data_IF_070294687761
#
_entry.id   IF_070294687761
#
_cell.length_a   1.000
_cell.length_b   1.000
_cell.length_c   1.000
_cell.angle_alpha   90.00
_cell.angle_beta   90.00
_cell.angle_gamma   90.00
#
_symmetry.space_group_name_H-M   'P 1'
#
loop_
_entity.id
_entity.type
_entity.pdbx_description
1 polymer ?
#
# COMPACT_ATOMS: atom_id res chain seq x y z
N UNK A 1 -8.41 -81.56 29.08
CA UNK A 1 -8.98 -82.53 27.96
C UNK A 1 -10.37 -81.88 27.29
N UNK A 2 -9.70 -82.48 26.26
CA UNK A 2 -11.86 -83.09 25.22
C UNK A 2 -12.90 -81.55 25.67
N UNK A 3 -13.23 -81.51 24.27
CA UNK A 3 -13.31 -81.66 22.91
C UNK A 3 -13.86 -80.41 22.31
N UNK A 4 -13.46 -79.36 20.98
CA UNK A 4 -13.89 -80.23 19.37
C UNK A 4 -14.97 -80.02 19.50
N UNK A 5 -16.22 -79.84 18.30
CA UNK A 5 -15.21 -79.37 17.04
C UNK A 5 -16.36 -79.14 15.61
N UNK A 6 -16.78 -78.53 14.68
CA UNK A 6 -17.55 -78.27 13.53
C UNK A 6 -18.76 -78.19 13.66
N UNK A 7 -19.41 -77.67 12.30
CA UNK A 7 -19.14 -77.23 11.00
C UNK A 7 -19.99 -77.48 10.07
N UNK A 8 -20.36 -76.52 9.10
CA UNK A 8 -21.01 -76.49 7.44
C UNK A 8 -22.82 -76.14 7.84
N UNK A 9 -23.57 -76.04 7.04
CA UNK A 9 -23.72 -75.74 5.41
C UNK A 9 -24.08 -76.71 4.95
N UNK A 10 -25.36 -76.09 3.53
CA UNK A 10 -26.21 -75.64 3.11
C UNK A 10 -27.79 -75.62 3.77
N UNK A 11 -28.43 -75.16 2.72
CA UNK A 11 -29.18 -74.50 1.45
C UNK A 11 -30.60 -74.00 1.85
N UNK A 12 -30.40 -72.80 0.86
CA UNK A 12 -30.64 -71.57 -0.07
C UNK A 12 -31.61 -71.22 -0.39
N UNK A 13 -32.18 -70.32 -1.07
CA UNK A 13 -33.47 -69.59 -1.90
C UNK A 13 -35.33 -70.24 -0.88
N UNK A 14 -35.88 -68.94 -1.03
CA UNK A 14 -36.28 -67.86 -2.25
C UNK A 14 -37.36 -67.31 -1.42
N UNK A 15 -37.08 -66.13 -1.87
CA UNK A 15 -37.79 -64.74 -1.65
C UNK A 15 -39.08 -64.81 -1.80
N UNK A 16 -40.11 -63.31 -0.86
CA UNK A 16 -41.31 -63.18 -1.30
C UNK A 16 -41.33 -61.43 -0.13
N UNK A 17 -42.22 -60.63 -1.03
CA UNK A 17 -42.13 -58.92 -0.67
C UNK A 17 -43.11 -58.76 0.45
N UNK A 18 -42.05 -57.67 0.93
CA UNK A 18 -43.06 -56.18 1.69
C UNK A 18 -43.75 -56.22 3.18
N UNK A 19 -43.24 -55.11 3.93
CA UNK A 19 -43.81 -54.61 5.62
C UNK A 19 -43.24 -53.95 5.81
N UNK A 20 -43.24 -52.76 6.54
CA UNK A 20 -42.66 -51.78 6.80
C UNK A 20 -42.62 -52.10 8.15
N UNK A 21 -41.31 -51.61 9.14
CA UNK A 21 -40.80 -51.14 9.98
C UNK A 21 -39.74 -49.87 9.81
N UNK A 22 -39.63 -49.06 10.84
CA UNK A 22 -38.53 -47.80 10.54
C UNK A 22 -37.65 -48.23 11.55
N UNK A 23 -36.31 -48.11 11.31
CA UNK A 23 -35.05 -47.93 12.14
C UNK A 23 -35.09 -46.31 12.26
N UNK A 24 -34.16 -45.71 13.49
CA UNK A 24 -33.58 -44.76 13.20
C UNK A 24 -32.16 -44.57 12.92
N UNK A 25 -31.61 -43.88 11.46
CA UNK A 25 -30.70 -43.46 11.53
C UNK A 25 -29.99 -42.21 11.96
N UNK A 26 -29.35 -42.57 13.18
CA UNK A 26 -28.37 -41.51 13.77
C UNK A 26 -27.38 -40.52 12.70
N UNK A 27 -28.24 -39.23 12.18
CA UNK A 27 -27.19 -39.10 11.42
C UNK A 27 -26.29 -38.41 12.26
N UNK A 28 -24.88 -38.69 11.97
CA UNK A 28 -23.38 -38.06 12.63
C UNK A 28 -23.44 -37.27 11.54
N UNK A 29 -24.08 -35.85 12.12
CA UNK A 29 -23.38 -34.52 11.55
C UNK A 29 -21.95 -33.96 11.38
N UNK A 30 -21.43 -34.09 10.38
CA UNK A 30 -19.95 -33.79 10.82
C UNK A 30 -20.44 -32.77 11.12
N UNK A 31 -19.48 -31.65 12.36
CA UNK A 31 -19.56 -30.26 12.39
C UNK A 31 -18.41 -29.65 11.41
N UNK A 32 -18.53 -28.65 10.52
CA UNK A 32 -17.74 -27.94 9.85
C UNK A 32 -16.23 -28.01 10.47
N UNK A 33 -15.12 -28.35 9.80
CA UNK A 33 -13.70 -27.74 10.11
C UNK A 33 -13.84 -26.59 11.13
N UNK A 34 -13.65 -26.60 12.19
CA UNK A 34 -13.49 -25.30 13.06
C UNK A 34 -12.32 -24.07 12.46
N UNK A 35 -12.85 -23.38 12.02
CA UNK A 35 -11.89 -22.51 11.25
C UNK A 35 -10.99 -22.15 12.32
N UNK A 36 -9.53 -21.82 11.65
CA UNK A 36 -8.80 -21.00 13.04
C UNK A 36 -8.82 -19.75 12.79
N UNK A 37 -8.90 -18.95 14.08
CA UNK A 37 -9.40 -17.76 14.28
C UNK A 37 -8.11 -16.88 14.27
N UNK A 38 -8.47 -16.14 13.04
CA UNK A 38 -7.75 -15.58 12.16
C UNK A 38 -6.84 -14.32 12.34
N UNK A 39 -5.47 -14.05 12.63
CA UNK A 39 -4.73 -13.35 13.34
C UNK A 39 -4.36 -12.50 12.26
N UNK A 40 -5.12 -10.77 12.96
CA UNK A 40 -5.39 -10.04 12.18
C UNK A 40 -4.36 -9.05 12.66
N UNK A 41 -4.83 -8.49 14.30
CA UNK A 41 -3.21 -7.91 14.95
C UNK A 41 -1.98 -8.89 15.08
N UNK A 42 -1.15 -8.29 14.09
CA UNK A 42 0.15 -9.06 14.29
C UNK A 42 1.36 -9.03 15.24
N UNK A 43 1.55 -7.43 15.72
CA UNK A 43 1.95 -6.76 17.07
C UNK A 43 1.94 -5.28 16.73
N UNK A 44 2.51 -4.99 18.15
CA UNK A 44 2.20 -3.12 18.37
C UNK A 44 4.01 -2.90 18.39
N UNK A 45 3.79 -1.57 17.47
CA UNK A 45 5.73 -1.22 17.11
C UNK A 45 5.39 0.33 17.64
N UNK A 46 5.58 0.50 18.53
CA UNK A 46 5.70 2.10 19.51
C UNK A 46 4.47 2.54 19.30
N UNK A 47 3.77 3.83 18.47
CA UNK A 47 2.32 3.59 18.55
C UNK A 47 1.71 2.97 17.40
N UNK A 48 2.24 2.36 16.40
CA UNK A 48 2.03 2.14 15.16
C UNK A 48 1.44 -0.02 15.67
N UNK A 49 0.30 0.06 15.30
CA UNK A 49 -0.17 -1.80 14.86
C UNK A 49 0.28 -2.63 14.22
N UNK A 50 1.02 -3.08 13.89
CA UNK A 50 1.21 -3.95 12.46
C UNK A 50 -0.24 -5.12 12.07
N UNK A 51 -0.66 -5.18 11.58
CA UNK A 51 -2.05 -5.79 10.92
C UNK A 51 -2.00 -6.55 9.41
N UNK A 52 -2.12 -7.90 9.48
CA UNK A 52 -1.90 -9.17 8.69
C UNK A 52 -3.61 -8.38 7.83
N UNK A 53 -3.08 -7.82 6.57
CA UNK A 53 -4.34 -8.09 5.27
C UNK A 53 -4.42 -9.82 4.50
N UNK A 54 -5.30 -10.06 4.44
CA UNK A 54 -5.97 -11.22 3.63
C UNK A 54 -6.63 -11.30 1.93
N UNK A 55 -5.79 -11.63 0.99
CA UNK A 55 -6.80 -11.78 -0.43
C UNK A 55 -6.94 -13.00 -0.75
N UNK A 56 -7.94 -13.43 -0.25
CA UNK A 56 -9.17 -14.75 -0.51
C UNK A 56 -9.78 -14.86 -1.51
N UNK A 57 -9.68 -13.29 -2.31
CA UNK A 57 -10.02 -13.74 -3.55
C UNK A 57 -9.16 -14.01 -4.83
N UNK A 58 -8.32 -14.26 -4.25
CA UNK A 58 -6.56 -14.18 -5.19
C UNK A 58 -6.96 -15.96 -5.46
N UNK A 59 -7.56 -16.91 -4.95
CA UNK A 59 -7.40 -18.30 -5.22
C UNK A 59 -8.53 -18.68 -6.48
N UNK A 60 -9.42 -17.52 -6.73
CA UNK A 60 -10.19 -17.64 -7.99
C UNK A 60 -9.75 -16.85 -9.35
N UNK A 61 -9.09 -16.21 -9.04
CA UNK A 61 -8.41 -15.38 -10.36
C UNK A 61 -8.00 -16.89 -11.06
N UNK A 62 -7.79 -16.67 -12.55
CA UNK A 62 -7.44 -17.58 -13.27
C UNK A 62 -5.45 -17.59 -13.32
N UNK A 63 -5.21 -18.34 -14.04
CA UNK A 63 -3.63 -18.72 -13.76
C UNK A 63 -3.04 -17.92 -14.52
N UNK A 64 -3.28 -17.37 -15.82
CA UNK A 64 -2.80 -15.95 -16.39
C UNK A 64 -2.84 -15.01 -15.31
N UNK A 65 -3.85 -14.88 -14.88
CA UNK A 65 -4.50 -13.46 -13.70
C UNK A 65 -3.54 -13.26 -12.64
N UNK A 66 -3.16 -14.58 -11.98
CA UNK A 66 -2.43 -14.99 -11.05
C UNK A 66 -0.75 -14.54 -11.42
N UNK A 67 -0.29 -15.28 -13.01
CA UNK A 67 0.81 -14.94 -13.41
C UNK A 67 1.14 -13.56 -13.60
N UNK A 68 0.10 -12.38 -14.12
CA UNK A 68 0.33 -11.69 -14.22
C UNK A 68 0.16 -10.34 -12.65
N UNK A 69 -0.23 -10.58 -11.79
CA UNK A 69 -0.16 -10.56 -10.30
C UNK A 69 1.24 -10.79 -10.00
N UNK A 70 1.91 -11.44 -10.20
CA UNK A 70 2.98 -12.09 -9.16
C UNK A 70 3.72 -11.49 -10.07
N UNK A 71 4.08 -11.05 -11.48
CA UNK A 71 5.80 -10.22 -12.12
C UNK A 71 4.69 -8.87 -11.83
N UNK A 72 4.01 -8.40 -11.66
CA UNK A 72 3.40 -6.58 -11.14
C UNK A 72 4.16 -6.59 -9.38
N UNK A 73 3.67 -7.72 -8.55
CA UNK A 73 4.14 -7.64 -7.52
C UNK A 73 5.54 -7.75 -7.42
N UNK A 74 6.35 -8.28 -8.30
CA UNK A 74 7.70 -8.47 -8.27
C UNK A 74 8.39 -6.76 -9.12
N UNK A 75 7.67 -6.63 -9.36
CA UNK A 75 7.88 -4.52 -10.32
C UNK A 75 7.99 -4.01 -9.24
N UNK A 76 6.53 -4.21 -8.07
CA UNK A 76 6.28 -3.04 -7.11
C UNK A 76 7.91 -3.54 -6.02
N UNK A 77 8.09 -4.76 -5.64
CA UNK A 77 9.43 -4.37 -4.69
C UNK A 77 10.64 -3.96 -5.69
N UNK A 78 10.76 -3.87 -6.52
CA UNK A 78 11.89 -3.86 -7.13
C UNK A 78 12.06 -2.11 -7.28
N UNK A 79 11.03 -1.61 -7.11
CA UNK A 79 10.92 -0.06 -6.49
C UNK A 79 11.00 0.28 -5.80
N UNK A 80 10.56 -0.41 -4.72
CA UNK A 80 9.97 0.07 -3.32
C UNK A 80 11.37 1.03 -2.89
N UNK A 81 12.34 0.64 -3.31
CA UNK A 81 13.61 1.77 -2.61
C UNK A 81 13.51 3.27 -2.90
N UNK A 82 12.57 3.09 -4.33
CA UNK A 82 12.95 4.72 -4.89
C UNK A 82 12.16 5.83 -3.27
N UNK A 83 10.90 5.10 -3.12
CA UNK A 83 10.65 6.02 -2.44
C UNK A 83 11.17 6.30 -0.90
N UNK A 84 11.80 5.27 -0.45
CA UNK A 84 12.72 5.56 0.71
C UNK A 84 13.70 6.86 0.78
N UNK A 85 14.72 6.79 -0.77
CA UNK A 85 15.48 7.52 -0.91
C UNK A 85 14.88 9.16 -0.93
N UNK A 86 13.06 9.01 -1.38
CA UNK A 86 12.48 10.27 -2.18
C UNK A 86 12.40 10.95 -0.23
N UNK A 87 11.83 10.09 0.47
CA UNK A 87 11.88 10.50 2.12
C UNK A 87 13.22 11.24 2.72
N UNK A 88 13.89 10.42 2.23
CA UNK A 88 15.59 11.53 2.84
C UNK A 88 16.90 10.54 2.10
N UNK A 89 18.00 12.30 1.78
CA UNK A 89 18.80 11.17 0.97
C UNK A 89 19.65 10.35 2.10
N UNK A 90 19.81 10.05 3.67
CA UNK A 90 20.36 9.23 3.67
C UNK A 90 19.60 7.48 4.55
N UNK A 91 17.84 7.81 4.19
CA UNK A 91 17.74 6.82 4.95
C UNK A 91 17.41 5.22 4.01
N UNK A 92 18.22 5.25 3.17
CA UNK A 92 18.73 3.96 2.47
C UNK A 92 20.24 3.55 3.45
N UNK A 93 20.93 4.65 3.31
CA UNK A 93 22.17 4.35 4.01
C UNK A 93 21.57 3.59 5.52
N UNK A 94 21.13 4.50 6.95
CA UNK A 94 20.63 4.38 7.76
C UNK A 94 20.05 2.84 7.95
N UNK A 95 19.08 3.02 6.57
CA UNK A 95 17.80 1.77 6.90
C UNK A 95 19.30 0.40 6.57
N UNK A 96 19.93 0.26 5.63
CA UNK A 96 20.96 -0.74 5.84
C UNK A 96 21.67 -1.01 6.95
N UNK A 97 22.18 -0.08 7.60
CA UNK A 97 23.23 0.31 8.97
C UNK A 97 22.06 -0.33 10.09
N UNK A 98 20.88 -0.07 9.93
CA UNK A 98 19.80 -1.01 10.85
C UNK A 98 19.81 -2.52 10.44
N UNK A 99 19.35 -2.96 9.55
CA UNK A 99 19.59 -4.65 9.13
C UNK A 99 20.44 -4.84 9.38
N UNK A 100 22.04 -4.52 9.14
CA UNK A 100 23.07 -4.74 9.49
C UNK A 100 22.96 -5.34 11.18
N UNK A 101 23.02 -4.19 11.81
CA UNK A 101 23.03 -4.64 13.43
C UNK A 101 21.97 -5.71 13.52
N UNK A 102 20.25 -5.22 13.11
CA UNK A 102 19.94 -6.61 13.44
C UNK A 102 19.88 -7.83 13.12
N UNK A 103 20.62 -7.85 11.49
CA UNK A 103 21.03 -9.43 11.10
C UNK A 103 22.27 -9.88 11.68
N UNK A 104 23.32 -9.04 12.45
CA UNK A 104 24.43 -9.69 12.65
C UNK A 104 24.28 -9.22 14.66
N UNK A 105 23.37 -9.69 15.27
CA UNK A 105 22.88 -9.14 16.78
C UNK A 105 23.38 -9.50 17.49
N UNK A 106 24.45 -10.85 17.11
CA UNK A 106 25.08 -11.64 18.30
C UNK A 106 25.89 -11.07 19.03
N UNK A 107 25.87 -11.15 20.34
CA UNK A 107 26.60 -10.82 21.91
C UNK A 107 26.21 -8.85 21.53
N UNK A 108 25.10 -8.38 20.99
CA UNK A 108 24.71 -6.74 21.40
C UNK A 108 23.93 -7.54 22.99
N UNK A 109 23.70 -5.86 23.74
CA UNK A 109 22.99 -6.38 24.84
C UNK A 109 21.66 -6.46 24.12
N UNK A 110 20.53 -7.12 24.92
CA UNK A 110 19.52 -7.24 24.57
C UNK A 110 18.34 -6.23 24.89
N UNK A 111 18.41 -5.34 25.96
CA UNK A 111 17.59 -3.91 25.76
C UNK A 111 18.14 -3.14 24.81
N UNK A 112 19.13 -2.95 24.16
CA UNK A 112 19.63 -2.23 23.49
C UNK A 112 19.34 -2.59 22.17
N UNK A 113 19.34 -3.99 21.73
CA UNK A 113 19.12 -4.79 20.55
C UNK A 113 17.13 -4.40 20.68
N UNK A 114 16.79 -4.68 21.09
CA UNK A 114 15.09 -4.38 21.34
C UNK A 114 14.91 -3.09 20.80
N UNK A 115 15.60 -2.05 21.76
CA UNK A 115 15.45 -0.43 21.39
C UNK A 115 15.90 -0.12 19.75
N UNK A 116 16.71 -0.76 19.57
CA UNK A 116 17.43 -0.61 17.82
C UNK A 116 16.05 -1.17 16.70
N UNK A 117 15.60 -2.34 17.10
CA UNK A 117 14.75 -3.02 16.99
C UNK A 117 14.09 -2.62 16.71
N UNK A 118 12.68 -1.95 17.68
CA UNK A 118 12.04 -0.96 17.25
C UNK A 118 12.03 0.44 16.73
N UNK A 119 12.96 0.75 16.50
CA UNK A 119 13.60 2.02 15.62
C UNK A 119 13.30 1.66 14.47
N UNK A 120 13.86 0.27 13.65
CA UNK A 120 14.10 -0.91 12.67
C UNK A 120 12.93 -0.69 12.06
N UNK A 121 11.90 -0.98 13.38
CA UNK A 121 10.71 -1.62 13.20
C UNK A 121 9.58 -0.27 12.32
N UNK A 122 10.14 0.74 13.18
CA UNK A 122 9.20 2.37 12.79
C UNK A 122 9.73 2.84 11.44
N UNK A 123 10.83 2.65 11.55
CA UNK A 123 11.86 3.33 9.86
C UNK A 123 10.94 2.62 8.69
N UNK A 124 10.67 0.74 8.73
CA UNK A 124 10.30 0.05 8.42
C UNK A 124 8.90 0.39 7.88
N UNK A 125 7.94 0.67 8.56
CA UNK A 125 6.59 1.27 8.69
C UNK A 125 6.39 2.26 7.67
N UNK A 126 7.42 3.67 8.20
CA UNK A 126 7.09 5.10 7.26
C UNK A 126 8.23 5.01 6.38
N UNK A 127 8.82 4.23 5.37
CA UNK A 127 9.94 4.31 4.85
C UNK A 127 10.83 5.66 4.99
N UNK A 128 11.45 5.28 6.32
CA UNK A 128 12.28 7.04 6.63
C UNK A 128 12.14 7.19 8.27
N UNK A 129 12.68 8.18 8.56
CA UNK A 129 12.69 8.91 10.11
C UNK A 129 11.71 9.60 10.53
N UNK A 130 10.60 9.74 9.68
CA UNK A 130 9.07 10.97 10.24
C UNK A 130 7.76 9.59 10.11
N UNK A 131 7.32 10.34 11.37
CA UNK A 131 5.87 9.65 11.19
C UNK A 131 5.03 9.87 9.93
N UNK A 132 4.22 9.16 9.27
CA UNK A 132 3.79 9.41 7.78
C UNK A 132 2.46 10.20 7.68
N UNK A 133 2.16 9.97 9.06
CA UNK A 133 0.86 10.55 8.82
C UNK A 133 0.76 12.12 9.61
N UNK A 134 1.85 12.63 10.43
CA UNK A 134 2.36 13.63 11.32
C UNK A 134 3.53 14.04 10.38
N UNK A 135 4.22 13.60 9.27
CA UNK A 135 5.37 14.85 9.07
C UNK A 135 6.62 14.61 9.99
N UNK A 136 6.16 13.86 11.14
CA UNK A 136 7.50 14.48 12.31
C UNK A 136 8.41 13.48 12.24
N UNK A 137 9.67 13.97 12.47
CA UNK A 137 10.71 12.82 12.99
C UNK A 137 10.58 12.03 14.60
N UNK A 138 11.06 10.68 14.12
CA UNK A 138 11.17 10.47 15.51
C UNK A 138 12.92 9.81 15.75
N UNK A 139 12.97 9.44 16.81
CA UNK A 139 14.66 9.43 17.24
C UNK A 139 14.32 7.82 18.14
N UNK A 140 15.29 6.76 18.22
CA UNK A 140 15.89 5.67 18.94
C UNK A 140 15.57 6.09 20.37
N UNK A 141 14.91 4.58 21.06
CA UNK A 141 15.39 5.24 22.45
C UNK A 141 16.45 4.54 23.49
N UNK A 142 17.59 4.34 22.43
CA UNK A 142 19.23 4.03 22.63
C UNK A 142 19.63 5.13 22.62
N UNK A 143 21.32 5.65 23.28
CA UNK A 143 22.01 6.68 23.35
C UNK A 143 22.58 6.31 21.88
N UNK A 144 23.75 7.11 21.46
CA UNK A 144 24.35 7.16 20.42
C UNK A 144 25.93 6.14 20.82
N UNK A 145 25.91 5.86 21.87
CA UNK A 145 26.68 5.08 22.30
C UNK A 145 26.51 4.02 22.58
N UNK A 146 25.48 3.57 22.87
CA UNK A 146 25.09 1.97 22.86
C UNK A 146 24.60 1.46 20.89
N UNK A 147 24.09 2.48 20.53
CA UNK A 147 23.95 2.32 19.22
C UNK A 147 25.68 2.06 18.48
N UNK A 148 26.53 3.18 18.66
CA UNK A 148 27.77 2.97 18.17
C UNK A 148 28.45 1.57 18.89
N UNK A 149 27.87 1.31 19.87
CA UNK A 149 28.61 -0.18 20.28
C UNK A 149 27.95 -0.76 19.61
N UNK A 150 26.51 -1.25 19.58
CA UNK A 150 26.16 -2.44 18.99
C UNK A 150 26.26 -2.46 16.95
N UNK A 151 26.78 -1.33 16.18
CA UNK A 151 27.67 -1.16 15.08
C UNK A 151 28.98 -2.08 14.83
N UNK A 152 29.77 -1.80 15.86
CA UNK A 152 30.80 -2.16 16.43
C UNK A 152 31.03 -3.82 16.84
N UNK A 153 29.64 -4.24 17.34
CA UNK A 153 29.77 -5.65 17.69
C UNK A 153 29.14 -6.41 16.61
N UNK A 154 28.76 -5.71 15.40
CA UNK A 154 27.67 -6.53 14.51
C UNK A 154 28.77 -6.50 13.16
N UNK A 155 29.62 -5.25 13.22
CA UNK A 155 31.06 -5.34 12.55
C UNK A 155 32.02 -6.46 12.56
N UNK A 156 32.14 -6.97 13.79
CA UNK A 156 33.09 -7.95 14.53
C UNK A 156 32.33 -9.43 14.41
N UNK A 157 30.93 -9.33 13.79
CA UNK A 157 29.82 -10.41 13.95
C UNK A 157 30.03 -11.07 12.23
N UNK A 158 30.33 -9.86 10.77
CA UNK A 158 30.99 -9.70 9.96
C UNK A 158 29.80 -8.86 8.88
N UNK A 159 28.98 -7.90 9.75
CA UNK A 159 28.24 -6.89 9.00
C UNK A 159 29.12 -5.82 7.98
N UNK A 160 28.29 -5.76 6.66
CA UNK A 160 29.05 -5.01 5.95
C UNK A 160 28.30 -3.71 5.56
N UNK A 161 29.01 -2.27 6.72
CA UNK A 161 28.57 -1.06 6.29
C UNK A 161 28.55 -0.57 5.25
N UNK A 162 27.38 -0.51 3.80
CA UNK A 162 28.77 -0.03 2.55
C UNK A 162 29.23 1.59 2.80
N UNK A 163 29.80 2.11 2.49
CA UNK A 163 31.18 2.99 2.35
C UNK A 163 31.95 3.23 1.45
N UNK A 164 31.90 4.53 0.57
CA UNK A 164 32.73 4.67 -0.55
C UNK A 164 33.78 5.34 -0.39
N UNK A 165 33.81 5.94 0.34
CA UNK A 165 35.32 6.60 0.35
C UNK A 165 35.30 6.89 2.73
N UNK A 166 34.22 6.36 3.39
CA UNK A 166 34.28 7.27 4.50
C UNK A 166 34.78 5.66 5.92
N UNK A 167 35.33 5.62 6.54
CA UNK A 167 34.90 5.03 7.81
C UNK A 167 33.84 4.75 9.11
N UNK A 168 33.56 3.44 8.48
CA UNK A 168 32.04 3.18 9.97
C UNK A 168 32.20 4.13 10.84
N UNK A 169 33.14 4.55 11.25
CA UNK A 169 33.26 5.89 12.44
C UNK A 169 33.28 7.36 11.94
N UNK A 170 33.00 7.58 10.60
CA UNK A 170 33.09 8.53 9.91
C UNK A 170 31.55 8.75 9.85
N UNK A 171 31.16 7.70 9.10
CA UNK A 171 29.61 7.67 8.37
C UNK A 171 28.63 7.52 9.99
N UNK A 172 29.01 7.22 11.31
CA UNK A 172 28.02 7.51 12.27
C UNK A 172 28.26 8.63 12.62
N UNK A 173 29.38 9.56 12.82
CA UNK A 173 29.31 11.01 13.30
C UNK A 173 28.73 11.77 12.42
N UNK A 174 29.10 11.08 11.33
CA UNK A 174 27.77 12.35 10.15
C UNK A 174 26.27 11.85 9.99
N UNK A 175 25.93 10.82 10.30
CA UNK A 175 24.91 10.46 10.67
C UNK A 175 24.20 10.50 12.26
N UNK A 176 25.06 10.66 13.17
CA UNK A 176 24.22 11.34 14.63
C UNK A 176 23.22 12.50 14.40
N UNK A 177 23.43 12.92 14.38
CA UNK A 177 22.40 14.31 14.19
C UNK A 177 21.02 14.12 13.33
N UNK A 178 21.25 13.12 12.03
CA UNK A 178 19.90 12.66 11.57
C UNK A 178 19.25 11.32 12.33
N UNK A 179 19.86 10.66 12.65
CA UNK A 179 19.26 9.59 13.63
C UNK A 179 18.67 10.22 14.96
N UNK A 180 19.53 10.52 15.66
CA UNK A 180 19.68 11.09 17.26
C UNK A 180 19.32 12.51 17.61
N UNK A 181 19.19 13.49 16.55
CA UNK A 181 18.52 15.04 17.37
C UNK A 181 17.53 14.97 16.61
N UNK A 182 16.31 15.37 17.87
CA UNK A 182 14.88 15.80 16.82
C UNK A 182 14.73 17.15 16.68
N UNK A 183 15.45 18.04 16.62
CA UNK A 183 15.51 19.08 16.23
C UNK A 183 16.36 19.35 15.13
N UNK A 184 17.16 18.03 14.64
CA UNK A 184 17.83 18.67 13.39
C UNK A 184 17.20 17.75 12.31
N UNK A 185 16.48 18.63 10.87
CA UNK A 185 15.22 18.40 10.56
C UNK A 185 14.16 17.94 11.19
N UNK A 186 13.55 18.31 11.79
CA UNK A 186 12.22 17.99 12.11
C UNK A 186 10.87 17.59 11.66
N UNK A 187 11.05 17.91 10.16
CA UNK A 187 9.84 17.47 9.77
C UNK A 187 10.33 16.84 7.86
N UNK A 188 9.79 15.80 8.02
CA UNK A 188 9.94 15.33 6.46
C UNK A 188 9.28 16.50 5.67
N UNK A 189 8.29 16.99 5.29
CA UNK A 189 7.27 18.02 4.53
C UNK A 189 6.83 19.53 5.73
N UNK A 190 7.27 20.51 5.26
CA UNK A 190 7.27 21.62 6.51
C UNK A 190 6.52 22.61 5.56
N UNK A 191 4.64 22.61 5.62
CA UNK A 191 4.13 23.69 4.94
C UNK A 191 3.73 25.05 6.02
N UNK A 192 4.12 25.53 6.71
CA UNK A 192 4.07 26.42 8.12
C UNK A 192 3.68 27.71 7.77
N UNK A 193 2.75 28.52 7.89
CA UNK A 193 2.77 29.74 7.01
C UNK A 193 4.07 30.81 7.66
N UNK A 194 4.68 31.29 7.01
CA UNK A 194 5.93 32.01 7.22
C UNK A 194 7.71 31.45 7.31
N UNK A 195 7.66 30.44 7.82
CA UNK A 195 8.24 29.14 7.13
C UNK A 195 8.70 29.70 5.77
N UNK A 196 9.85 29.23 5.48
CA UNK A 196 10.80 28.14 4.11
C UNK A 196 10.41 27.28 3.85
N UNK A 197 9.60 26.82 2.72
CA UNK A 197 9.28 25.62 3.08
C UNK A 197 10.19 24.31 1.97
N UNK A 198 10.94 24.84 1.85
CA UNK A 198 11.72 23.68 1.26
C UNK A 198 12.86 23.74 2.14
N UNK A 199 13.42 24.56 2.63
CA UNK A 199 15.15 24.70 3.28
C UNK A 199 14.21 23.92 5.10
N UNK A 200 12.91 23.86 5.19
CA UNK A 200 12.15 23.55 6.66
C UNK A 200 12.26 22.04 6.98
N UNK A 201 12.39 21.26 5.19
CA UNK A 201 11.28 19.85 5.13
C UNK A 201 12.77 19.46 4.56
N UNK A 202 12.71 18.07 4.92
CA UNK A 202 13.30 16.66 5.32
C UNK A 202 13.94 16.06 4.05
N UNK A 203 12.45 15.89 2.85
CA UNK A 203 11.91 15.26 1.47
C UNK A 203 13.01 15.68 0.66
N UNK A 204 13.58 14.55 0.28
CA UNK A 204 14.80 14.23 -0.82
C UNK A 204 14.77 15.13 -2.55
N UNK A 205 13.21 15.57 -2.75
CA UNK A 205 12.91 16.27 -3.76
C UNK A 205 14.05 17.40 -4.07
N UNK A 206 14.35 18.16 -2.67
CA UNK A 206 15.13 19.35 -3.05
C UNK A 206 16.66 19.31 -2.41
N UNK A 207 17.94 19.59 -2.94
CA UNK A 207 18.98 19.40 -2.56
C UNK A 207 18.85 20.81 -1.17
N UNK A 208 19.63 20.27 -0.01
CA UNK A 208 19.04 20.81 1.30
C UNK A 208 19.47 22.22 1.39
N UNK A 209 20.35 22.86 0.43
CA UNK A 209 20.83 24.16 0.24
C UNK A 209 20.26 25.20 -0.98
N UNK A 210 18.71 24.60 -0.87
CA UNK A 210 17.97 25.14 -1.84
C UNK A 210 16.77 25.97 -0.51
N UNK A 211 15.96 27.17 -1.05
CA UNK A 211 15.02 27.97 -0.42
C UNK A 211 13.95 27.54 -1.84
N UNK A 212 12.80 27.86 -0.63
CA UNK A 212 11.19 28.03 -1.54
C UNK A 212 11.15 29.43 -2.74
N UNK A 213 11.47 30.16 -2.10
CA UNK A 213 11.70 31.61 -3.27
C UNK A 213 12.74 30.89 -4.35
N UNK A 214 13.87 30.87 -4.51
CA UNK A 214 14.37 30.28 -5.64
C UNK A 214 14.55 29.33 -6.38
N UNK A 215 13.58 28.26 -5.69
CA UNK A 215 13.03 27.14 -6.63
C UNK A 215 11.35 27.48 -7.15
N UNK A 216 11.06 28.25 -6.63
CA UNK A 216 9.64 28.51 -7.25
C UNK A 216 9.94 29.74 -8.36
N UNK A 217 10.67 30.80 -8.46
CA UNK A 217 11.60 31.67 -9.11
C UNK A 217 11.93 31.04 -10.39
N UNK A 218 12.75 29.54 -10.80
CA UNK A 218 13.36 28.91 -11.31
C UNK A 218 12.27 28.14 -12.49
N UNK A 219 11.36 27.34 -11.77
CA UNK A 219 10.93 26.31 -12.17
C UNK A 219 9.85 27.16 -12.94
N UNK A 220 9.39 28.24 -13.11
CA UNK A 220 8.58 28.66 -13.94
C UNK A 220 8.73 29.15 -15.25
N UNK A 221 10.35 28.89 -15.76
CA UNK A 221 10.60 28.82 -16.71
C UNK A 221 11.75 27.71 -17.41
N UNK A 222 11.90 26.73 -16.26
CA UNK A 222 13.26 25.35 -16.45
C UNK A 222 12.64 24.34 -15.95
N UNK A 223 11.63 24.06 -15.00
CA UNK A 223 11.05 22.61 -14.58
C UNK A 223 10.11 22.38 -15.33
N UNK A 224 10.50 20.99 -16.07
CA UNK A 224 9.75 20.25 -17.22
C UNK A 224 9.31 19.09 -16.76
N UNK A 225 10.01 18.69 -16.10
CA UNK A 225 9.19 17.18 -15.07
C UNK A 225 8.76 17.32 -13.81
N UNK A 226 7.68 18.12 -13.66
CA UNK A 226 7.10 18.39 -12.29
C UNK A 226 7.06 17.16 -11.36
N UNK A 227 6.01 15.98 -11.99
CA UNK A 227 5.79 14.92 -10.81
C UNK A 227 7.20 13.90 -10.84
N UNK A 228 8.09 13.67 -11.71
CA UNK A 228 9.45 12.61 -11.69
C UNK A 228 10.28 13.25 -11.76
N UNK A 229 11.01 14.58 -11.06
CA UNK A 229 12.23 14.60 -10.75
C UNK A 229 12.49 15.12 -9.22
N UNK A 230 14.04 15.50 -9.20
CA UNK A 230 14.54 16.15 -7.51
C UNK A 230 14.93 18.07 -8.58
N UNK A 231 15.19 18.87 -7.66
CA UNK A 231 15.80 19.97 -8.07
C UNK A 231 16.87 20.27 -6.89
N UNK A 232 18.55 20.15 -7.89
CA UNK A 232 19.57 20.33 -6.92
C UNK A 232 20.32 21.85 -7.54
N UNK A 233 20.76 21.67 -6.87
CA UNK A 233 22.07 22.72 -6.91
C UNK A 233 23.49 22.81 -7.03
N UNK A 234 23.82 22.41 -8.33
CA UNK A 234 25.09 22.38 -8.96
C UNK A 234 25.95 23.79 -9.85
N UNK A 235 27.37 23.49 -9.07
CA UNK A 235 28.12 24.65 -9.80
C UNK A 235 27.74 26.18 -9.81
N UNK A 236 26.86 26.21 -8.41
CA UNK A 236 26.02 27.34 -8.61
C UNK A 236 24.46 27.71 -8.97
N UNK A 237 24.37 26.81 -9.91
CA UNK A 237 22.60 26.65 -10.89
C UNK A 237 21.75 25.70 -10.11
N UNK A 238 20.99 26.01 -10.02
CA UNK A 238 19.31 24.83 -10.41
C UNK A 238 19.03 24.31 -11.28
N UNK A 239 19.41 22.70 -11.32
CA UNK A 239 19.12 21.92 -12.39
C UNK A 239 18.20 20.61 -11.90
N UNK A 240 17.41 20.85 -13.10
CA UNK A 240 16.16 19.10 -12.91
C UNK A 240 17.02 17.85 -13.13
N UNK A 241 16.82 16.99 -12.03
CA UNK A 241 17.62 15.39 -12.12
C UNK A 241 16.27 14.44 -12.35
N UNK A 242 16.07 13.91 -13.29
CA UNK A 242 15.03 13.63 -13.78
C UNK A 242 15.04 11.94 -13.16
N UNK A 243 13.83 11.06 -13.13
CA UNK A 243 13.49 10.26 -12.72
C UNK A 243 13.17 9.11 -13.72
N UNK A 244 13.92 8.02 -13.95
CA UNK A 244 13.69 7.29 -15.39
C UNK A 244 14.53 6.24 -15.58
N UNK A 245 14.37 5.02 -16.15
CA UNK A 245 14.87 3.79 -16.31
C UNK A 245 16.61 4.67 -17.69
N UNK A 246 15.35 5.23 -18.60
CA UNK A 246 16.29 5.60 -19.75
C UNK A 246 16.05 4.31 -20.66
N UNK A 247 16.92 4.26 -21.85
CA UNK A 247 17.19 3.45 -23.01
C UNK A 247 16.58 4.22 -24.15
N UNK A 248 16.70 2.93 -25.49
CA UNK A 248 15.74 4.09 -26.63
C UNK A 248 16.65 5.12 -27.17
N UNK A 249 17.91 5.63 -26.89
CA UNK A 249 18.10 7.25 -26.81
C UNK A 249 17.73 8.23 -25.86
N UNK A 250 17.43 7.78 -24.71
CA UNK A 250 16.89 8.32 -23.64
C UNK A 250 18.07 8.10 -22.49
N UNK A 251 18.79 8.96 -22.22
CA UNK A 251 19.69 9.04 -20.96
C UNK A 251 19.10 8.84 -20.06
N UNK A 252 19.97 7.74 -19.09
CA UNK A 252 19.05 7.59 -17.56
C UNK A 252 18.75 8.51 -16.15
N UNK A 253 18.01 7.96 -15.41
CA UNK A 253 17.76 9.09 -14.45
C UNK A 253 18.37 8.93 -13.35
N UNK A 254 17.50 9.78 -11.99
CA UNK A 254 18.72 9.04 -10.77
C UNK A 254 18.05 7.80 -10.28
N UNK A 255 17.18 6.91 -10.59
CA UNK A 255 16.37 5.86 -10.08
C UNK A 255 16.68 5.16 -11.46
N UNK A 256 17.49 4.89 -12.28
CA UNK A 256 17.89 4.44 -13.14
C UNK A 256 17.82 2.88 -13.25
N UNK A 257 18.31 2.35 -11.95
CA UNK A 257 18.37 0.84 -11.61
C UNK A 257 17.33 0.12 -11.02
N UNK A 258 16.21 0.97 -10.57
CA UNK A 258 15.36 0.33 -9.73
C UNK A 258 14.23 0.00 -10.71
N UNK A 259 14.28 1.36 -11.73
CA UNK A 259 13.04 1.27 -12.25
C UNK A 259 13.68 0.68 -13.57
N UNK A 260 14.73 0.25 -14.20
CA UNK A 260 14.63 -0.77 -14.69
C UNK A 260 15.07 -2.27 -14.23
N UNK A 261 14.81 -2.44 -12.92
CA UNK A 261 14.25 -3.69 -12.24
C UNK A 261 13.15 -3.88 -12.62
N UNK A 262 12.21 -2.85 -12.08
CA UNK A 262 10.87 -2.80 -11.94
C UNK A 262 10.47 -3.23 -13.81
N UNK A 263 10.64 -2.42 -14.34
CA UNK A 263 10.60 -2.58 -16.28
C UNK A 263 10.78 -4.30 -16.80
N UNK A 264 11.79 -4.59 -16.09
CA UNK A 264 12.41 -6.56 -16.50
C UNK A 264 10.56 -7.09 -15.86
N UNK A 265 10.25 -6.92 -15.14
CA UNK A 265 9.03 -7.56 -14.71
C UNK A 265 7.80 -7.33 -15.37
N UNK A 266 7.44 -5.93 -15.58
CA UNK A 266 6.43 -5.30 -16.34
C UNK A 266 6.77 -6.24 -17.53
N UNK A 267 7.75 -5.87 -18.30
CA UNK A 267 8.65 -7.05 -19.23
C UNK A 267 7.51 -8.23 -19.72
N UNK A 268 7.92 -9.00 -18.29
CA UNK A 268 7.57 -10.30 -18.07
C UNK A 268 5.89 -10.53 -17.58
N UNK A 269 5.01 -9.54 -17.41
CA UNK A 269 4.23 -9.35 -17.15
C UNK A 269 2.79 -9.37 -18.51
N UNK A 270 3.55 -8.89 -19.59
CA UNK A 270 2.81 -8.50 -20.83
C UNK A 270 1.91 -9.64 -21.50
N UNK A 271 2.99 -10.89 -21.89
CA UNK A 271 2.80 -12.15 -21.84
C UNK A 271 0.98 -12.42 -21.18
N UNK A 272 0.95 -12.23 -19.91
CA UNK A 272 -0.50 -12.38 -19.20
C UNK A 272 -1.42 -11.68 -19.13
N UNK A 273 -1.27 -10.21 -20.30
CA UNK A 273 -2.51 -9.40 -19.12
C UNK A 273 -3.78 -10.16 -20.22
N UNK A 274 -4.88 -9.61 -19.11
CA UNK A 274 -5.76 -10.02 -19.59
C UNK A 274 -6.55 -9.73 -20.99
N UNK A 275 -5.89 -8.23 -21.64
CA UNK A 275 -6.48 -8.10 -22.98
C UNK A 275 -5.47 -7.44 -23.47
N UNK A 276 -5.33 -6.87 -25.07
CA UNK A 276 -4.49 -6.60 -25.86
C UNK A 276 -4.36 -4.51 -25.42
N UNK A 277 -5.83 -4.71 -24.78
CA UNK A 277 -5.93 -3.27 -24.47
C UNK A 277 -5.23 -3.03 -22.67
N UNK A 278 -4.89 -4.03 -21.98
CA UNK A 278 -3.86 -4.33 -20.87
C UNK A 278 -2.72 -4.78 -21.18
N UNK A 279 -2.65 -5.21 -22.07
CA UNK A 279 -0.74 -5.23 -22.52
C UNK A 279 -0.37 -3.51 -22.99
N UNK A 280 -1.12 -2.81 -23.86
CA UNK A 280 -0.77 -1.77 -23.75
C UNK A 280 -1.48 -0.19 -23.05
N UNK A 281 -1.69 -0.94 -21.95
CA UNK A 281 -1.71 0.03 -20.69
C UNK A 281 -0.09 -0.18 -20.22
N UNK A 282 0.48 -1.39 -19.71
CA UNK A 282 1.67 -2.17 -19.26
C UNK A 282 2.56 -0.92 -20.19
N UNK A 283 2.58 -1.28 -21.70
CA UNK A 283 3.73 -0.89 -22.93
C UNK A 283 3.55 0.55 -22.63
N UNK A 284 2.74 1.35 -22.25
CA UNK A 284 2.83 2.56 -21.97
C UNK A 284 3.44 3.13 -20.62
N UNK A 285 2.82 2.52 -19.17
CA UNK A 285 3.25 2.37 -18.16
C UNK A 285 5.16 2.08 -18.43
N UNK A 286 5.70 1.18 -19.38
CA UNK A 286 7.32 0.99 -19.50
C UNK A 286 7.66 2.36 -19.95
N UNK A 287 6.74 2.62 -21.22
CA UNK A 287 7.07 4.09 -21.99
C UNK A 287 7.43 5.00 -21.13
N UNK A 288 6.55 5.12 -19.98
CA UNK A 288 6.53 6.51 -19.41
C UNK A 288 8.23 6.69 -18.28
N UNK A 289 8.14 5.23 -17.98
CA UNK A 289 8.77 5.02 -16.73
C UNK A 289 10.26 4.61 -17.65
N UNK A 290 10.58 4.60 -18.89
CA UNK A 290 11.70 4.88 -19.51
C UNK A 290 12.27 6.31 -20.37
N UNK A 291 11.27 6.74 -20.67
CA UNK A 291 11.60 7.78 -21.15
C UNK A 291 11.71 9.31 -20.31
N UNK A 292 10.77 9.14 -19.03
CA UNK A 292 10.34 9.97 -17.95
C UNK A 292 9.43 11.11 -18.49
N UNK A 293 8.90 11.11 -19.50
CA UNK A 293 8.20 12.25 -20.21
C UNK A 293 6.90 12.12 -19.46
N UNK A 294 5.97 13.62 -19.10
CA UNK A 294 4.93 13.50 -18.87
C UNK A 294 3.80 13.73 -19.79
N UNK A 295 4.08 13.71 -21.57
CA UNK A 295 3.22 13.38 -21.93
C UNK A 295 2.92 12.05 -22.34
N UNK A 296 3.49 11.30 -21.83
CA UNK A 296 4.05 9.92 -22.12
C UNK A 296 3.20 8.90 -20.41
N UNK A 297 3.27 9.89 -19.61
CA UNK A 297 2.29 9.47 -18.83
C UNK A 297 1.12 9.68 -19.00
N UNK A 298 0.58 11.02 -19.61
CA UNK A 298 -0.95 11.45 -20.21
C UNK A 298 -1.22 10.34 -21.07
N UNK A 299 -0.40 10.02 -21.83
CA UNK A 299 -0.79 8.55 -22.34
C UNK A 299 -0.97 7.34 -21.96
N UNK A 300 -0.36 7.23 -21.24
CA UNK A 300 -0.59 5.79 -19.74
C UNK A 300 -1.84 5.84 -19.43
N UNK A 301 -1.95 7.62 -18.81
CA UNK A 301 -3.56 7.76 -17.78
C UNK A 301 -4.81 7.54 -18.54
N UNK A 302 -4.62 8.46 -19.91
CA UNK A 302 -5.97 7.97 -20.61
C UNK A 302 -6.05 6.93 -21.29
N UNK A 303 -5.55 5.67 -21.15
CA UNK A 303 -5.36 4.17 -21.70
C UNK A 303 -6.21 3.88 -20.44
N UNK A 304 -5.01 3.53 -19.40
CA UNK A 304 -5.11 3.12 -18.29
C UNK A 304 -6.63 3.32 -17.55
N UNK A 305 -7.20 4.21 -17.85
CA UNK A 305 -8.76 4.97 -17.23
C UNK A 305 -9.63 4.15 -17.95
N UNK A 306 -9.73 3.93 -18.84
CA UNK A 306 -10.42 3.12 -19.83
C UNK A 306 -10.34 1.30 -19.81
N UNK A 307 -9.01 0.60 -18.82
CA UNK A 307 -8.98 -0.52 -18.64
C UNK A 307 -9.99 -0.76 -17.78
N UNK A 308 -10.79 -2.05 -17.88
CA UNK A 308 -11.92 -2.42 -17.39
C UNK A 308 -11.50 -4.45 -16.59
N UNK A 309 -10.05 -4.26 -16.69
CA UNK A 309 -9.77 -5.83 -16.39
C UNK A 309 -9.86 -6.07 -14.55
N UNK A 310 -10.15 -7.84 -14.71
CA UNK A 310 -10.08 -7.79 -13.20
C UNK A 310 -8.95 -7.59 -12.21
N UNK A 311 -7.84 -8.03 -12.66
CA UNK A 311 -6.81 -7.69 -12.35
C UNK A 311 -6.30 -6.11 -12.68
N UNK A 312 -5.79 -5.34 -11.84
CA UNK A 312 -5.28 -3.95 -12.27
C UNK A 312 -4.47 -3.16 -11.41
N UNK A 313 -3.63 -1.96 -11.38
CA UNK A 313 -2.34 -1.95 -10.73
C UNK A 313 -2.75 -0.17 -10.98
N UNK A 314 -2.05 0.58 -9.87
CA UNK A 314 -0.90 1.83 -9.78
C UNK A 314 0.08 1.39 -9.96
N UNK A 315 1.02 2.17 -10.59
CA UNK A 315 2.49 2.45 -10.63
C UNK A 315 3.23 3.41 -11.08
N UNK A 316 4.23 3.91 -10.22
CA UNK A 316 4.94 5.24 -11.30
C UNK A 316 4.69 6.49 -9.97
N UNK A 317 4.78 7.61 -10.52
CA UNK A 317 4.90 8.80 -9.29
C UNK A 317 3.73 9.44 -9.77
N UNK A 318 2.77 9.53 -8.45
CA UNK A 318 1.39 9.75 -8.65
C UNK A 318 0.72 10.58 -7.62
N UNK A 319 1.20 10.31 -6.21
CA UNK A 319 0.86 11.53 -4.92
C UNK A 319 1.78 13.01 -4.77
N UNK A 320 1.32 13.88 -4.82
CA UNK A 320 2.53 14.96 -4.37
C UNK A 320 2.43 15.33 -2.89
N UNK A 321 1.83 14.66 -2.12
CA UNK A 321 1.55 15.11 -0.57
C UNK A 321 2.56 16.04 -0.03
N UNK A 322 4.42 14.77 -0.01
CA UNK A 322 5.37 15.06 0.74
C UNK A 322 6.01 16.16 -0.26
N UNK A 323 5.62 16.59 -1.44
CA UNK A 323 6.42 17.84 -1.61
C UNK A 323 5.69 19.03 -1.11
N UNK A 324 6.90 20.24 -0.09
CA UNK A 324 6.69 21.60 0.21
C UNK A 324 5.97 22.01 -1.04
N UNK A 325 6.03 22.22 -2.75
CA UNK A 325 5.68 22.82 -3.30
C UNK A 325 4.46 21.81 -3.37
N UNK A 326 3.95 20.87 -3.80
CA UNK A 326 2.67 20.14 -4.22
C UNK A 326 2.79 19.89 -5.40
N UNK A 327 3.86 19.58 -6.37
CA UNK A 327 4.68 19.49 -7.71
C UNK A 327 5.31 17.85 -7.97
N UNK A 328 6.60 17.60 -7.07
CA UNK A 328 6.88 16.52 -7.14
C UNK A 328 5.88 14.90 -6.51
N UNK A 329 5.93 14.17 -7.43
CA UNK A 329 4.85 13.10 -6.82
C UNK A 329 6.14 11.86 -5.92
N UNK A 330 5.59 11.38 -4.92
CA UNK A 330 6.02 9.98 -4.42
C UNK A 330 5.65 8.80 -5.29
N UNK A 331 6.67 8.00 -5.33
CA UNK A 331 6.39 6.64 -5.86
C UNK A 331 6.21 5.56 -5.42
N UNK A 332 4.86 5.28 -5.45
CA UNK A 332 3.35 4.00 -5.15
C UNK A 332 3.62 3.18 -6.49
N UNK A 333 3.14 2.23 -5.56
CA UNK A 333 2.65 0.80 -6.67
C UNK A 333 1.45 0.21 -5.26
N UNK A 334 0.56 -0.10 -6.28
CA UNK A 334 -0.46 -0.63 -5.65
C UNK A 334 -1.15 -1.33 -6.68
N UNK A 335 -1.04 -3.26 -5.81
CA UNK A 335 -1.47 -4.23 -7.36
C UNK A 335 -3.01 -5.10 -6.75
N UNK A 336 -3.61 -4.43 -7.08
CA UNK A 336 -5.24 -5.52 -6.38
C UNK A 336 -5.95 -5.84 -7.72
N UNK A 337 -6.72 -6.47 -7.33
CA UNK A 337 -7.70 -7.48 -8.37
C UNK A 337 -9.43 -6.48 -7.55
N UNK A 338 -10.20 -6.75 -8.63
CA UNK A 338 -11.98 -6.98 -8.06
C UNK A 338 -12.09 -7.27 -7.39
N UNK A 339 -13.09 -6.95 -6.48
CA UNK A 339 -13.94 -7.88 -5.72
C UNK A 339 -15.48 -7.78 -6.10
N UNK A 340 -15.99 -9.21 -6.76
CA UNK A 340 -16.90 -9.60 -8.17
C UNK A 340 -18.14 -9.12 -6.79
N UNK A 341 -18.38 -9.27 -5.41
CA UNK A 341 -19.04 -9.36 -4.72
C UNK A 341 -19.27 -8.63 -3.97
N UNK A 342 -18.68 -7.71 -3.85
CA UNK A 342 -18.74 -6.14 -3.13
C UNK A 342 -19.27 -5.26 -4.24
N UNK A 343 -18.59 -5.54 -5.16
CA UNK A 343 -18.63 -4.12 -6.41
C UNK A 343 -19.86 -4.62 -7.34
N UNK A 344 -20.46 -5.93 -7.28
CA UNK A 344 -22.05 -6.59 -7.37
C UNK A 344 -23.11 -5.74 -6.54
N UNK A 345 -22.34 -5.24 -5.35
CA UNK A 345 -23.47 -4.66 -4.18
C UNK A 345 -23.89 -2.95 -4.48
N UNK A 346 -22.22 -2.45 -4.76
CA UNK A 346 -21.86 -1.17 -5.11
C UNK A 346 -23.13 -1.35 -6.55
N UNK A 347 -22.60 -1.67 -7.53
CA UNK A 347 -23.28 -1.47 -8.69
C UNK A 347 -24.90 -1.51 -8.63
N UNK A 348 -25.66 -2.70 -7.71
CA UNK A 348 -27.07 -2.80 -7.11
C UNK A 348 -27.47 -1.34 -6.81
N UNK A 349 -26.66 -0.96 -5.47
CA UNK A 349 -26.94 0.34 -4.68
C UNK A 349 -26.47 1.67 -5.71
N UNK A 350 -26.19 1.66 -6.79
CA UNK A 350 -25.80 2.58 -7.96
C UNK A 350 -27.04 2.63 -8.69
N UNK A 351 -28.14 1.91 -8.61
CA UNK A 351 -29.10 2.02 -9.86
C UNK A 351 -30.08 2.82 -9.23
N UNK A 352 -30.04 3.02 -7.62
CA UNK A 352 -31.11 3.96 -7.42
C UNK A 352 -30.58 5.32 -6.66
N UNK A 353 -29.49 5.40 -7.72
CA UNK A 353 -28.65 7.20 -6.90
C UNK A 353 -29.85 7.80 -6.90
N UNK A 354 -30.66 7.93 -8.36
CA UNK A 354 -31.83 9.26 -8.52
C UNK A 354 -33.00 8.80 -7.37
N UNK A 355 -33.31 7.75 -7.06
CA UNK A 355 -33.93 7.37 -5.75
C UNK A 355 -33.63 7.76 -4.40
N UNK A 356 -32.31 8.10 -4.36
CA UNK A 356 -32.13 8.60 -3.25
C UNK A 356 -31.71 9.80 -3.24
N UNK A 357 -31.53 10.95 -4.09
CA UNK A 357 -31.27 11.83 -4.78
C UNK A 357 -32.74 12.37 -4.87
N UNK A 358 -33.72 12.18 -5.40
CA UNK A 358 -35.56 12.35 -4.86
C UNK A 358 -35.49 12.78 -3.91
N UNK A 359 -35.35 11.68 -3.14
CA UNK A 359 -35.51 11.65 -1.71
C UNK A 359 -34.85 12.11 -0.41
N UNK A 360 -33.56 12.55 -0.85
CA UNK A 360 -32.82 13.90 0.11
C UNK A 360 -33.69 15.06 0.62
N UNK A 361 -32.91 15.27 1.99
CA UNK A 361 -33.97 16.25 2.84
C UNK A 361 -33.27 17.66 2.22
N UNK A 362 -32.88 17.96 1.33
CA UNK A 362 -32.16 18.87 0.82
C UNK A 362 -33.53 19.54 -0.06
N UNK A 363 -33.62 20.92 -0.42
CA UNK A 363 -34.66 21.51 -1.40
C UNK A 363 -34.57 21.35 -2.82
N UNK A 364 -35.22 20.75 -3.50
CA UNK A 364 -35.41 20.99 -5.40
C UNK A 364 -34.77 21.32 -5.51
N UNK A 365 -34.04 22.41 -5.16
CA UNK A 365 -32.87 23.68 -5.89
C UNK A 365 -31.57 23.43 -6.00
N UNK A 366 -31.54 22.14 -4.71
CA UNK A 366 -30.44 22.09 -4.76
C UNK A 366 -30.10 20.08 -5.27
N UNK A 367 -31.24 19.58 -5.68
CA UNK A 367 -31.39 18.58 -6.54
C UNK A 367 -30.64 18.30 -7.89
N UNK A 368 -30.15 17.12 -7.80
CA UNK A 368 -29.03 16.96 -8.90
C UNK A 368 -30.06 15.76 -10.17
N UNK A 369 -29.46 15.48 -11.30
CA UNK A 369 -30.10 14.78 -12.25
C UNK A 369 -29.09 13.43 -12.41
N UNK A 370 -28.82 12.26 -12.01
CA UNK A 370 -27.90 11.02 -11.75
C UNK A 370 -27.96 10.58 -13.36
N UNK A 371 -27.44 11.63 -14.43
CA UNK A 371 -27.66 10.73 -15.71
C UNK A 371 -26.74 10.36 -15.90
N UNK A 372 -25.17 9.75 -14.87
CA UNK A 372 -24.34 8.59 -14.78
C UNK A 372 -23.86 7.94 -13.06
N UNK A 373 -24.45 6.78 -13.23
CA UNK A 373 -24.23 6.74 -11.66
C UNK A 373 -22.44 6.80 -11.32
N UNK A 374 -22.09 6.96 -10.04
CA UNK A 374 -20.72 6.85 -9.89
C UNK A 374 -20.20 5.49 -9.49
N UNK A 375 -19.29 4.87 -10.90
CA UNK A 375 -19.12 3.56 -10.56
C UNK A 375 -17.48 3.33 -9.41
N UNK A 376 -18.10 3.19 -8.72
CA UNK A 376 -16.69 3.01 -7.49
C UNK A 376 -16.40 1.09 -7.89
N UNK A 377 -15.52 0.73 -8.02
CA UNK A 377 -14.59 -0.76 -8.23
C UNK A 377 -14.46 -1.09 -6.64
N UNK A 378 -15.28 -2.10 -5.72
CA UNK A 378 -14.49 -2.64 -4.67
C UNK A 378 -12.77 -3.61 -5.25
N UNK A 379 -12.15 -3.50 -4.66
CA UNK A 379 -10.80 -4.25 -5.04
C UNK A 379 -10.37 -4.65 -3.50
N UNK A 380 -9.39 -5.85 -3.56
CA UNK A 380 -8.98 -6.39 -3.14
C UNK A 380 -7.27 -6.41 -3.18
N UNK A 381 -6.38 -5.51 -2.49
CA UNK A 381 -5.23 -5.32 -2.23
C UNK A 381 -4.05 -6.66 -2.18
N UNK A 382 -3.29 -7.17 -3.06
CA UNK A 382 -2.10 -8.07 -3.21
C UNK A 382 -0.80 -7.58 -2.52
N UNK A 383 -0.40 -6.46 -2.80
CA UNK A 383 0.80 -5.66 -2.29
C UNK A 383 0.24 -3.70 -2.79
N UNK A 384 1.06 -3.49 -1.49
CA UNK A 384 1.20 -1.75 -1.88
C UNK A 384 2.79 -1.68 -1.16
N UNK A 385 3.55 -0.41 -2.00
CA UNK A 385 4.66 0.11 -2.06
C UNK A 385 5.02 1.41 -1.83
N UNK A 386 5.43 2.03 -1.16
CA UNK A 386 5.99 3.49 -1.00
C UNK A 386 4.67 4.23 -0.62
N UNK A 387 4.27 5.33 -1.61
CA UNK A 387 3.13 6.20 -0.80
C UNK A 387 1.74 5.77 -0.85
N UNK A 388 1.35 4.13 -1.07
CA UNK A 388 0.38 3.21 -0.31
C UNK A 388 0.74 2.58 0.15
N UNK A 389 2.06 2.17 0.55
CA UNK A 389 2.88 0.92 1.86
C UNK A 389 3.34 1.04 2.33
N UNK A 390 3.71 0.98 3.36
CA UNK A 390 2.88 -0.17 4.60
C UNK A 390 2.16 0.49 5.32
N UNK A 391 2.04 2.06 5.17
CA UNK A 391 0.39 2.80 5.67
C UNK A 391 -0.60 3.48 4.62
N UNK A 392 -1.01 2.51 4.54
CA UNK A 392 -2.00 2.10 3.26
C UNK A 392 -3.45 3.04 3.47
N UNK A 393 -3.81 3.74 2.30
CA UNK A 393 -4.98 4.44 2.10
C UNK A 393 -6.12 3.07 1.76
N UNK A 394 -7.54 4.24 2.43
CA UNK A 394 -8.86 2.94 2.26
C UNK A 394 -9.61 3.26 1.23
N UNK A 395 -9.55 4.28 0.29
CA UNK A 395 -10.04 4.38 -1.18
C UNK A 395 -8.87 5.14 -1.47
N UNK A 396 -9.13 5.72 -2.97
CA UNK A 396 -7.85 5.80 -4.17
C UNK A 396 -8.98 6.47 -5.02
N UNK A 397 -8.64 7.27 -6.34
CA UNK A 397 -9.63 8.22 -7.18
C UNK A 397 -8.82 8.92 -8.02
N UNK A 398 -8.20 8.08 -9.08
CA UNK A 398 -7.11 8.24 -10.38
C UNK A 398 -7.63 8.64 -11.72
N UNK A 399 -6.76 9.26 -12.57
CA UNK A 399 -5.52 10.32 -12.07
C UNK A 399 -5.72 11.26 -11.92
N UNK A 400 -4.81 12.15 -11.43
CA UNK A 400 -4.97 13.23 -10.49
C UNK A 400 -5.19 14.18 -11.82
N UNK A 401 -4.58 14.21 -12.57
CA UNK A 401 -4.85 15.12 -13.65
C UNK A 401 -6.32 15.29 -14.30
N UNK A 402 -7.24 16.61 -13.71
CA UNK A 402 -8.31 16.97 -13.70
C UNK A 402 -8.46 17.51 -15.52
N UNK A 403 -8.23 17.33 -16.31
CA UNK A 403 -8.55 17.07 -17.74
C UNK A 403 -8.70 16.05 -18.09
N UNK A 404 -8.11 14.76 -18.04
CA UNK A 404 -8.07 13.36 -17.90
C UNK A 404 -9.40 13.32 -17.49
N UNK A 405 -9.33 13.43 -16.26
CA UNK A 405 -10.51 13.48 -15.41
C UNK A 405 -12.37 13.72 -16.36
N UNK A 406 -12.45 14.77 -16.42
CA UNK A 406 -13.23 15.16 -17.27
C UNK A 406 -13.45 15.30 -18.45
N UNK A 407 -12.63 14.72 -19.46
CA UNK A 407 -12.64 14.23 -20.55
C UNK A 407 -12.87 12.70 -21.32
N UNK A 408 -12.27 11.88 -20.21
CA UNK A 408 -11.97 9.80 -20.31
C UNK A 408 -12.62 9.58 -18.94
N UNK A 409 -12.68 10.12 -18.08
CA UNK A 409 -13.03 10.07 -16.87
C UNK A 409 -11.72 9.62 -15.42
N UNK A 410 -12.82 9.18 -14.64
CA UNK A 410 -11.72 8.62 -13.30
C UNK A 410 -11.78 7.59 -13.10
N UNK A 411 -11.01 6.26 -12.05
CA UNK A 411 -11.08 5.09 -11.57
C UNK A 411 -11.26 5.58 -10.03
N UNK A 412 -12.63 5.49 -9.31
CA UNK A 412 -12.70 5.29 -7.93
C UNK A 412 -12.84 3.86 -7.52
N UNK A 413 -11.98 3.42 -6.04
CA UNK A 413 -11.25 2.35 -5.48
C UNK A 413 -11.77 2.31 -4.22
N UNK A 414 -12.12 1.36 -3.74
CA UNK A 414 -13.20 1.30 -2.09
C UNK A 414 -11.76 -0.52 -1.68
N UNK A 415 -10.30 0.19 -0.82
CA UNK A 415 -9.84 -1.27 -0.58
C UNK A 415 -9.96 -2.01 0.36
N UNK A 416 -11.06 -2.90 0.18
CA UNK A 416 -11.85 -3.91 0.88
C UNK A 416 -11.15 -5.01 1.65
N UNK A 417 -10.04 -5.63 1.70
CA UNK A 417 -9.12 -6.29 2.41
C UNK A 417 -8.14 -5.20 3.42
N UNK A 418 -8.18 -4.30 3.00
CA UNK A 418 -7.76 -3.44 4.12
C UNK A 418 -8.81 -2.55 5.15
N UNK A 419 -9.72 -1.83 4.75
CA UNK A 419 -10.67 -2.05 5.59
C UNK A 419 -11.52 -3.30 7.11
N UNK A 420 -11.49 -4.35 5.88
CA UNK A 420 -11.65 -5.42 6.57
C UNK A 420 -10.64 -5.70 7.58
N UNK A 421 -9.34 -5.71 7.19
CA UNK A 421 -8.63 -5.99 8.22
C UNK A 421 -8.24 -4.88 9.29
N UNK A 422 -8.50 -3.80 8.85
CA UNK A 422 -8.51 -3.01 9.79
C UNK A 422 -9.53 -2.77 11.00
N UNK A 423 -10.99 -3.16 10.85
CA UNK A 423 -11.90 -3.48 11.87
C UNK A 423 -11.43 -4.54 12.72
N UNK A 424 -11.10 -5.75 11.56
CA UNK A 424 -11.12 -7.16 12.59
C UNK A 424 -9.66 -6.52 13.54
N UNK A 425 -9.08 -5.84 13.27
CA UNK A 425 -7.72 -5.96 14.48
C UNK A 425 -7.90 -4.64 14.84
N UNK A 426 -9.29 -3.87 15.07
CA UNK A 426 -8.86 -2.66 15.97
C UNK A 426 -9.49 -3.70 17.39
N UNK A 427 -10.22 -4.20 17.92
CA UNK A 427 -10.24 -5.27 18.92
C UNK A 427 -11.39 -4.46 20.05
N UNK A 428 -11.97 -5.90 20.60
CA UNK A 428 -13.37 -5.68 20.72
C UNK A 428 -13.54 -4.73 22.04
N UNK A 429 -12.13 -4.96 22.82
CA UNK A 429 -12.17 -3.98 24.25
C UNK A 429 -12.38 -2.76 24.27
N UNK A 430 -12.05 -2.11 22.85
CA UNK A 430 -12.65 -0.40 22.83
C UNK A 430 -14.52 -0.65 22.69
N UNK A 431 -14.55 -1.52 22.04
CA UNK A 431 -16.41 -1.71 22.10
C UNK A 431 -16.78 -1.75 23.44
N UNK A 432 -16.34 -2.68 24.11
CA UNK A 432 -16.71 -3.19 25.37
C UNK A 432 -16.46 -1.72 26.59
N UNK A 433 -15.40 -0.85 25.98
CA UNK A 433 -15.28 0.36 27.09
C UNK A 433 -16.12 1.28 26.72
N UNK A 434 -16.58 1.52 25.56
CA UNK A 434 -17.19 2.23 25.09
C UNK A 434 -18.69 2.90 24.90
N UNK A 435 -18.73 1.41 24.13
CA UNK A 435 -20.81 1.06 24.61
C UNK A 435 -21.11 1.24 25.59
N UNK A 436 -22.63 2.12 25.52
CA UNK A 436 -23.50 2.03 26.33
C UNK A 436 -24.11 0.74 27.23
N UNK A 437 -24.46 -0.49 26.72
CA UNK A 437 -24.55 -1.75 27.16
C UNK A 437 -24.13 -2.85 26.54
N UNK A 438 -24.82 -4.01 26.64
CA UNK A 438 -24.47 -5.45 26.80
C UNK A 438 -25.71 -5.59 24.78
N UNK A 439 -26.46 -4.79 24.96
CA UNK A 439 -27.18 -4.86 24.03
C UNK A 439 -26.88 -4.46 22.59
N UNK A 440 -26.26 -3.25 22.91
CA UNK A 440 -25.22 -2.73 21.72
C UNK A 440 -23.54 -2.67 21.18
N UNK A 441 -23.32 -3.82 22.23
CA UNK A 441 -21.81 -4.58 21.71
C UNK A 441 -22.14 -5.98 21.00
N UNK A 442 -23.24 -6.54 21.35
CA UNK A 442 -24.02 -7.84 20.82
C UNK A 442 -24.15 -7.24 19.13
N UNK A 443 -25.06 -6.08 19.04
CA UNK A 443 -25.12 -5.97 18.10
C UNK A 443 -24.24 -5.01 16.81
N UNK A 444 -23.53 -4.87 17.63
CA UNK A 444 -22.30 -4.27 16.75
C UNK A 444 -21.16 -5.37 16.46
N UNK A 445 -20.89 -6.24 17.32
CA UNK A 445 -20.67 -7.34 16.96
C UNK A 445 -21.06 -8.49 15.93
N UNK A 446 -22.62 -8.38 15.76
CA UNK A 446 -23.26 -9.16 14.44
C UNK A 446 -23.54 -8.44 13.59
N UNK A 447 -23.55 -7.03 13.67
CA UNK A 447 -24.05 -6.31 12.49
C UNK A 447 -22.87 -4.86 11.72
N UNK A 448 -21.98 -4.65 13.04
CA UNK A 448 -21.04 -4.25 12.31
C UNK A 448 -20.43 -3.97 11.27
N UNK A 449 -20.15 -4.47 10.83
CA UNK A 449 -19.09 -4.77 9.48
C UNK A 449 -19.95 -4.71 8.48
N UNK A 450 -21.38 -5.13 8.32
CA UNK A 450 -22.46 -4.86 7.44
C UNK A 450 -23.18 -3.59 7.08
N UNK A 451 -23.21 -3.24 8.82
CA UNK A 451 -23.36 -1.70 8.71
C UNK A 451 -22.34 -0.94 8.13
N UNK A 452 -21.16 -0.98 8.11
CA UNK A 452 -20.05 -0.29 8.07
C UNK A 452 -19.65 -0.24 6.10
N UNK A 453 -19.81 -1.32 6.06
CA UNK A 453 -19.55 -1.54 4.32
C UNK A 453 -21.10 -0.94 3.83
N UNK A 454 -22.23 -0.90 4.35
CA UNK A 454 -23.41 -0.55 3.85
C UNK A 454 -22.87 1.47 3.59
N UNK A 455 -22.70 1.57 5.03
CA UNK A 455 -22.16 2.94 4.96
C UNK A 455 -21.19 3.48 3.97
N UNK A 456 -20.25 2.94 4.27
CA UNK A 456 -19.25 3.43 2.66
C UNK A 456 -19.89 3.31 1.44
N UNK A 457 -20.50 2.25 1.09
CA UNK A 457 -20.52 2.02 0.09
C UNK A 457 -22.08 3.40 -0.37
N UNK A 458 -22.78 3.75 0.74
CA UNK A 458 -23.84 4.89 0.57
C UNK A 458 -23.02 6.02 1.06
N UNK A 459 -21.61 6.19 1.49
CA UNK A 459 -20.99 7.28 1.19
C UNK A 459 -19.94 7.44 -0.33
N UNK A 460 -19.75 6.76 -0.71
CA UNK A 460 -18.96 7.14 -2.01
C UNK A 460 -20.06 6.97 -3.40
N UNK A 461 -21.28 6.09 -3.06
CA UNK A 461 -21.82 5.78 -4.44
C UNK A 461 -23.08 6.76 -4.21
N UNK A 462 -23.79 7.26 -2.98
CA UNK A 462 -24.65 8.13 -2.82
C UNK A 462 -24.13 9.54 -2.15
N UNK A 463 -23.42 9.68 -1.27
CA UNK A 463 -23.37 11.12 -0.50
C UNK A 463 -22.54 11.57 -1.63
N UNK A 464 -21.39 11.44 -2.46
CA UNK A 464 -20.28 11.89 -3.28
C UNK A 464 -20.94 12.31 -4.70
N UNK A 465 -21.95 11.20 -4.93
CA UNK A 465 -22.71 11.47 -6.26
C UNK A 465 -23.64 12.61 -6.27
N UNK A 466 -24.15 12.93 -5.23
CA UNK A 466 -25.52 13.52 -4.52
C UNK A 466 -25.28 14.87 -4.74
N UNK A 467 -26.55 15.79 -5.20
CA UNK A 467 -26.53 17.05 -4.69
C UNK A 467 -26.30 17.85 -5.97
N UNK A 468 -26.49 19.33 -5.95
CA UNK A 468 -25.85 20.30 -7.46
C UNK A 468 -25.50 21.24 -6.32
N UNK A 469 -24.45 22.32 -6.69
CA UNK A 469 -23.96 23.67 -6.50
C UNK A 469 -24.85 24.64 -7.08
#
# INVERSE_FOLDING_TARGET
MLTKLSILITIILAMLFSGCSKKSTTSTTQQPPKQEERKYSLERVGPARVVQTYADGFEQLSQQEKIFSYYLYLASIAARDIAIDQHHPNALEVRDILEQIYTHSNGIDAVVLEKITIYLKLFWLNNGFYDNLTSKKFVPECTYEEFRGAVEIAEKNGAQFKTETESTAQVLERLKPIIFDAAHQPMLTNKTPGDDWIKNSAVNFYSSNLMYKEVEKWAKNNEKYPLNSKVVKENGKLTEKIWRAGGDGVEPGVYANDLNAAIMYLEKAIPYASSEHQKGTVEKLIKYLRTGNPDDFREYNIHWVKDSSNVDFIFGFIEVYLDPRGQKAEFEASIYYTDPAQTAMMQNLAKYAQYFEDKAPWKDEYKKKIDRSPIANVINVVIETGGTGPVTPIGINLPNEQAIREQYGSKSVLLHNIVDAYDKSSGKDILKEFAYDQEEIDNQEKYGTVADNLHTAMHEVIGHGSGAV
#
